data_IF_591424293935
#
_entry.id   IF_591424293935
#
_cell.length_a   1.000
_cell.length_b   1.000
_cell.length_c   1.000
_cell.angle_alpha   90.00
_cell.angle_beta   90.00
_cell.angle_gamma   90.00
#
_symmetry.space_group_name_H-M   'P 1'
#
loop_
_entity.id
_entity.type
_entity.pdbx_description
1 polymer ?
#
# COMPACT_ATOMS: atom_id res chain seq x y z
N UNK A 1 6.12 22.19 -14.49
CA UNK A 1 4.79 20.83 -14.71
C UNK A 1 5.47 19.51 -15.09
N UNK A 2 4.83 18.78 -13.83
CA UNK A 2 4.72 17.13 -14.61
C UNK A 2 4.74 16.89 -13.26
N UNK A 3 3.27 15.95 -12.71
CA UNK A 3 3.42 15.56 -11.32
C UNK A 3 3.07 13.92 -12.13
N UNK A 4 4.68 14.16 -12.84
CA UNK A 4 4.86 12.65 -13.37
C UNK A 4 4.69 10.90 -12.24
N UNK A 5 3.24 11.10 -11.70
CA UNK A 5 2.78 9.63 -11.13
C UNK A 5 3.67 8.25 -12.12
N UNK A 6 4.82 8.06 -11.96
CA UNK A 6 5.34 6.28 -12.75
C UNK A 6 5.03 5.68 -12.07
N UNK A 7 5.26 3.95 -12.36
CA UNK A 7 5.42 3.32 -11.79
C UNK A 7 6.68 2.66 -10.73
N UNK A 8 6.54 2.91 -9.66
CA UNK A 8 7.82 2.30 -8.87
C UNK A 8 7.67 1.19 -8.05
N UNK A 9 8.77 0.78 -8.16
CA UNK A 9 8.76 -0.39 -7.46
C UNK A 9 9.83 -0.04 -6.35
N UNK A 10 9.19 -0.65 -5.39
CA UNK A 10 9.19 -0.42 -3.79
C UNK A 10 9.33 -1.98 -2.91
N UNK A 11 9.84 -1.56 -1.97
CA UNK A 11 10.44 -3.37 -1.18
C UNK A 11 9.48 -3.34 0.12
N UNK A 12 8.76 -3.91 0.40
CA UNK A 12 8.00 -4.17 1.53
C UNK A 12 8.84 -4.58 2.75
N UNK A 13 8.57 -4.01 3.53
CA UNK A 13 8.97 -3.57 5.38
C UNK A 13 8.75 -5.04 5.69
N UNK A 14 7.63 -5.89 5.46
CA UNK A 14 7.11 -7.01 6.38
C UNK A 14 7.44 -8.26 5.92
N UNK A 15 7.68 -8.27 4.66
CA UNK A 15 7.94 -9.81 4.29
C UNK A 15 8.96 -9.34 2.72
N UNK A 16 10.18 -8.63 2.63
CA UNK A 16 10.64 -8.07 1.87
C UNK A 16 10.82 -8.10 0.33
N UNK A 17 9.50 -8.51 -0.43
CA UNK A 17 8.65 -8.50 -1.31
C UNK A 17 8.89 -7.00 -2.21
N UNK A 18 9.14 -7.31 -3.45
CA UNK A 18 9.38 -6.07 -4.50
C UNK A 18 7.78 -6.01 -4.88
N UNK A 19 7.35 -4.65 -4.48
CA UNK A 19 6.02 -4.47 -5.39
C UNK A 19 5.61 -3.50 -6.26
N UNK A 20 5.00 -3.17 -6.75
CA UNK A 20 4.91 -1.97 -7.83
C UNK A 20 3.91 -0.56 -7.35
N UNK A 21 3.82 0.05 -6.94
CA UNK A 21 3.74 1.27 -6.71
C UNK A 21 3.23 2.09 -7.96
N UNK A 22 2.39 1.65 -8.48
CA UNK A 22 1.70 2.52 -9.80
C UNK A 22 0.86 3.70 -10.28
N UNK A 23 1.04 4.27 -11.08
CA UNK A 23 1.20 5.92 -11.25
C UNK A 23 -0.32 6.31 -10.44
N UNK A 24 -1.04 5.69 -10.69
CA UNK A 24 -2.75 5.28 -10.45
C UNK A 24 -2.73 5.46 -8.49
N UNK A 25 -2.05 4.07 -7.93
CA UNK A 25 -1.90 4.65 -6.75
C UNK A 25 -1.28 5.71 -5.79
N UNK A 26 -0.16 6.27 -6.65
CA UNK A 26 0.02 7.49 -6.57
C UNK A 26 -0.95 8.59 -6.80
N UNK A 27 -1.35 8.44 -7.44
CA UNK A 27 -2.74 9.44 -7.69
C UNK A 27 -3.85 9.40 -6.60
N UNK A 28 -4.50 8.29 -6.69
CA UNK A 28 -5.46 7.96 -5.30
C UNK A 28 -4.51 8.15 -4.66
N UNK A 29 -3.37 8.11 -3.45
CA UNK A 29 -2.69 8.44 -2.79
C UNK A 29 -2.80 10.55 -2.56
N UNK A 30 -2.55 10.83 -3.50
CA UNK A 30 -2.20 12.26 -3.22
C UNK A 30 -3.86 13.10 -3.03
N UNK A 31 -4.71 12.47 -4.10
CA UNK A 31 -5.93 12.56 -4.18
C UNK A 31 -6.68 12.60 -2.39
N UNK A 32 -6.15 11.77 -1.64
CA UNK A 32 -6.64 11.59 -0.14
C UNK A 32 -6.02 11.90 0.39
N UNK A 33 -4.92 12.95 0.07
CA UNK A 33 -3.92 13.74 0.70
C UNK A 33 -2.79 13.02 1.71
N UNK A 34 -2.55 11.30 1.50
CA UNK A 34 -1.05 11.44 1.55
C UNK A 34 0.02 11.55 1.12
N UNK A 35 0.69 11.68 2.06
CA UNK A 35 2.14 12.28 1.36
C UNK A 35 3.30 11.41 1.15
N UNK A 36 2.94 9.91 1.86
CA UNK A 36 3.76 8.88 2.02
C UNK A 36 3.84 7.41 1.45
N UNK A 37 4.91 7.32 0.53
CA UNK A 37 4.70 6.27 -0.24
C UNK A 37 4.65 4.89 0.98
N UNK A 38 3.62 3.64 0.22
CA UNK A 38 3.14 2.98 0.96
C UNK A 38 4.33 1.73 1.40
N UNK A 39 4.67 1.85 2.70
CA UNK A 39 5.54 0.87 3.08
C UNK A 39 5.52 -1.05 3.08
N UNK A 40 4.21 -1.10 2.64
CA UNK A 40 3.70 -2.33 2.44
C UNK A 40 3.28 -3.24 1.28
N UNK A 41 3.72 -3.93 0.75
CA UNK A 41 2.62 -4.56 -0.19
C UNK A 41 0.98 -4.97 -0.43
N UNK A 42 0.73 -4.85 -1.23
CA UNK A 42 -0.82 -5.16 -0.75
C UNK A 42 -1.59 -6.29 -0.49
N UNK A 43 -0.41 -7.52 -0.10
CA UNK A 43 -0.63 -8.72 0.46
C UNK A 43 -0.32 -8.83 2.06
N UNK A 44 0.58 -7.89 2.17
CA UNK A 44 0.74 -7.82 3.69
C UNK A 44 -0.47 -6.73 4.43
N UNK A 45 -0.70 -6.14 3.75
CA UNK A 45 -1.63 -5.17 3.75
C UNK A 45 -2.99 -5.49 3.91
N UNK A 46 -3.24 -6.75 2.98
CA UNK A 46 -4.36 -7.51 2.93
C UNK A 46 -4.73 -8.44 4.27
N UNK A 47 -3.51 -9.35 4.37
CA UNK A 47 -3.53 -10.20 5.27
C UNK A 47 -3.53 -9.46 6.66
N UNK A 48 -3.40 -8.13 7.20
CA UNK A 48 -3.23 -7.36 8.55
C UNK A 48 -4.86 -7.04 8.46
N UNK A 49 -5.12 -6.69 7.67
CA UNK A 49 -6.80 -6.51 7.56
C UNK A 49 -7.91 -7.63 7.84
N UNK A 50 -6.69 -9.14 7.04
CA UNK A 50 -7.82 -10.45 7.55
C UNK A 50 -7.86 -10.81 8.67
N UNK A 51 -6.93 -10.39 9.76
CA UNK A 51 -6.43 -10.65 10.97
C UNK A 51 -7.22 -10.08 12.06
N UNK A 52 -7.48 -8.69 11.43
CA UNK A 52 -8.22 -7.88 12.21
C UNK A 52 -9.47 -8.58 12.23
N UNK A 53 -10.27 -8.90 10.98
CA UNK A 53 -11.60 -9.50 10.88
C UNK A 53 -11.59 -10.44 11.63
N UNK A 54 -10.64 -11.52 11.89
CA UNK A 54 -10.89 -12.83 12.38
C UNK A 54 -11.22 -12.53 13.97
N UNK A 55 -10.72 -11.49 14.48
CA UNK A 55 -10.04 -11.20 16.47
C UNK A 55 -11.33 -10.81 16.33
N UNK A 56 -12.45 -9.92 15.37
CA UNK A 56 -13.62 -9.46 16.02
C UNK A 56 -15.15 -10.61 16.27
N UNK A 57 -14.92 -11.11 15.57
CA UNK A 57 -15.66 -12.98 15.50
C UNK A 57 -15.60 -13.58 16.94
N UNK A 58 -14.45 -13.18 17.23
CA UNK A 58 -14.43 -14.09 18.82
C UNK A 58 -14.64 -13.11 20.17
N UNK A 59 -15.46 -12.37 19.89
CA UNK A 59 -15.59 -11.26 21.06
C UNK A 59 -17.08 -11.35 21.36
#
# INVERSE_FOLDING_TARGET
MENNYEDKTLVCKDCGAEFIFTAGEQQFYAEKGFENEPQRCPACRKARKDQRRNNNYNN
#
